data_IF_744248891044
#
_entry.id   IF_744248891044
#
_cell.length_a   1.000
_cell.length_b   1.000
_cell.length_c   1.000
_cell.angle_alpha   90.00
_cell.angle_beta   90.00
_cell.angle_gamma   90.00
#
_symmetry.space_group_name_H-M   'P 1'
#
loop_
_entity.id
_entity.type
_entity.pdbx_description
1 polymer ?
#
# COMPACT_ATOMS: atom_id res chain seq x y z
N UNK A 1 16.67 3.21 8.99
CA UNK A 1 15.85 3.93 8.14
C UNK A 1 15.22 4.80 8.65
N UNK A 2 14.89 6.19 7.72
CA UNK A 2 14.10 7.02 8.61
C UNK A 2 13.27 6.77 8.25
N UNK A 3 11.96 7.31 8.83
CA UNK A 3 10.60 6.76 8.49
C UNK A 3 9.94 8.35 8.48
N UNK A 4 9.19 8.43 6.76
CA UNK A 4 8.26 9.99 6.99
C UNK A 4 6.69 9.30 6.62
N UNK A 5 6.40 10.17 7.45
CA UNK A 5 4.78 9.91 7.32
C UNK A 5 3.95 10.93 6.45
N UNK A 6 3.70 10.68 5.60
CA UNK A 6 2.94 11.51 4.80
C UNK A 6 1.66 12.71 5.65
N UNK A 7 0.85 11.96 5.72
CA UNK A 7 -0.56 11.99 7.01
C UNK A 7 -0.21 13.35 8.03
N UNK A 8 1.15 12.89 8.33
CA UNK A 8 1.58 14.38 8.85
C UNK A 8 2.69 15.63 8.35
N UNK A 9 3.08 15.57 7.19
CA UNK A 9 3.28 16.44 6.49
C UNK A 9 2.09 17.29 6.11
N UNK A 10 1.28 16.30 5.51
CA UNK A 10 -0.16 17.07 4.78
C UNK A 10 -0.75 17.46 6.07
N UNK A 11 -1.31 17.29 7.15
CA UNK A 11 -1.67 18.07 8.26
C UNK A 11 -0.99 19.44 8.67
N UNK A 12 0.62 19.46 8.71
CA UNK A 12 0.94 20.56 8.62
C UNK A 12 0.97 21.60 7.59
N UNK A 13 0.94 20.97 6.03
CA UNK A 13 0.23 22.02 4.99
C UNK A 13 -0.43 22.53 5.75
N UNK A 14 -1.96 21.79 5.77
CA UNK A 14 -3.25 22.20 5.67
C UNK A 14 -3.44 23.13 6.66
N UNK A 15 -2.59 22.78 7.51
CA UNK A 15 -2.71 23.74 9.13
C UNK A 15 -1.95 25.36 8.91
N UNK A 16 -1.59 25.04 7.86
CA UNK A 16 -0.35 26.78 7.74
C UNK A 16 0.94 26.34 8.08
N UNK A 17 1.24 25.42 8.86
CA UNK A 17 2.51 25.38 10.10
C UNK A 17 3.86 25.26 8.79
N UNK A 18 3.60 25.24 7.54
CA UNK A 18 4.38 25.58 6.98
C UNK A 18 4.38 25.13 5.37
N UNK A 19 4.82 25.93 4.21
CA UNK A 19 4.42 25.75 2.81
C UNK A 19 4.86 23.70 2.27
N UNK A 20 4.34 23.39 1.24
CA UNK A 20 4.66 22.09 0.76
C UNK A 20 6.18 22.06 0.30
N UNK A 21 6.74 23.34 -0.29
CA UNK A 21 8.19 23.49 -0.73
C UNK A 21 9.36 23.23 0.28
N UNK A 22 8.77 23.22 1.60
CA UNK A 22 9.67 23.03 2.86
C UNK A 22 9.30 22.43 3.48
N UNK A 23 9.09 20.74 3.20
CA UNK A 23 8.77 19.44 3.69
C UNK A 23 9.70 19.48 5.57
N UNK A 24 9.15 18.84 6.35
CA UNK A 24 9.61 19.00 7.39
C UNK A 24 10.61 18.44 7.78
N UNK A 25 10.97 16.66 7.10
CA UNK A 25 11.81 16.17 6.76
C UNK A 25 13.04 16.64 6.43
N UNK A 26 12.79 17.57 5.53
CA UNK A 26 14.05 17.85 5.05
C UNK A 26 15.14 19.04 6.35
N UNK A 27 16.13 18.97 6.32
CA UNK A 27 16.92 19.85 8.04
C UNK A 27 17.38 20.95 6.73
N UNK A 28 17.77 20.69 5.47
CA UNK A 28 18.58 22.00 4.69
C UNK A 28 17.05 22.90 3.99
N UNK A 29 17.44 24.15 3.85
CA UNK A 29 16.52 24.75 3.11
C UNK A 29 16.16 24.57 2.53
N UNK A 30 15.25 24.39 1.43
CA UNK A 30 14.39 23.56 0.22
C UNK A 30 15.11 24.66 -0.74
N UNK A 31 14.96 26.37 -0.74
CA UNK A 31 15.57 26.94 -1.40
C UNK A 31 17.04 26.45 -1.78
N UNK A 32 17.82 25.85 -1.28
CA UNK A 32 18.94 25.01 -1.69
C UNK A 32 18.28 24.59 -2.96
N UNK A 33 17.38 23.77 -3.52
CA UNK A 33 17.18 23.44 -4.95
C UNK A 33 17.13 23.57 -6.29
N UNK A 34 17.07 25.51 -5.67
CA UNK A 34 17.24 25.93 -6.90
C UNK A 34 18.44 26.36 -6.91
N UNK A 35 19.01 27.23 -5.37
CA UNK A 35 19.75 27.65 -5.41
C UNK A 35 21.51 27.38 -5.46
N UNK A 36 21.50 25.90 -5.28
CA UNK A 36 22.70 25.30 -5.39
C UNK A 36 22.04 23.62 -5.78
N UNK A 37 21.77 23.60 -7.58
CA UNK A 37 21.25 22.31 -7.74
C UNK A 37 22.47 21.40 -7.82
N UNK A 38 23.70 21.51 -7.62
CA UNK A 38 24.64 20.35 -7.53
C UNK A 38 24.88 19.74 -6.33
N UNK A 39 24.35 20.77 -4.99
CA UNK A 39 24.45 20.35 -3.63
C UNK A 39 23.21 19.36 -3.59
N UNK A 40 22.09 19.80 -3.91
CA UNK A 40 20.63 19.03 -3.78
C UNK A 40 20.71 17.68 -4.84
N UNK A 41 21.06 17.46 -6.05
CA UNK A 41 21.47 16.49 -6.42
C UNK A 41 22.00 15.40 -5.64
N UNK A 42 23.68 16.04 -5.20
CA UNK A 42 24.39 15.19 -4.87
C UNK A 42 24.50 15.09 -3.40
N UNK A 43 23.35 15.75 -2.60
CA UNK A 43 23.89 15.38 -1.12
C UNK A 43 22.50 15.03 -0.76
N UNK A 44 21.61 15.99 -1.02
CA UNK A 44 19.94 16.34 -0.59
C UNK A 44 19.33 14.57 -1.06
N UNK A 45 18.72 14.71 -1.83
CA UNK A 45 17.91 13.45 -2.91
C UNK A 45 19.19 12.38 -2.33
N UNK A 46 20.20 12.01 -2.39
CA UNK A 46 20.59 10.21 -1.83
C UNK A 46 20.38 10.32 -0.41
N UNK A 47 19.60 11.48 0.59
CA UNK A 47 19.91 11.55 1.96
C UNK A 47 18.34 10.89 2.12
N UNK A 48 17.23 11.63 1.08
CA UNK A 48 15.98 11.46 0.68
C UNK A 48 15.67 10.08 0.41
N UNK A 49 16.70 9.69 -0.32
CA UNK A 49 16.28 7.83 -0.89
C UNK A 49 16.83 6.64 0.21
N UNK A 50 17.86 7.48 1.65
CA UNK A 50 17.22 6.55 2.70
C UNK A 50 15.82 6.35 3.56
N UNK A 51 14.88 7.15 2.66
CA UNK A 51 13.35 7.52 3.74
C UNK A 51 12.62 6.26 3.23
N UNK A 52 11.81 5.73 4.23
CA UNK A 52 10.69 5.08 3.89
C UNK A 52 9.02 5.74 3.93
N UNK A 53 8.82 6.51 3.05
CA UNK A 53 7.36 7.17 3.05
C UNK A 53 5.74 6.20 2.96
N UNK A 54 5.53 6.46 4.36
CA UNK A 54 4.50 5.69 4.73
C UNK A 54 3.04 6.51 4.24
N UNK A 55 2.46 5.57 3.21
CA UNK A 55 1.38 6.40 2.70
C UNK A 55 0.05 5.84 3.67
N UNK A 56 -1.01 6.33 4.24
CA UNK A 56 -2.05 5.43 4.90
C UNK A 56 -3.38 5.65 3.96
N UNK A 57 -3.77 6.41 3.06
CA UNK A 57 -4.73 6.76 3.40
C UNK A 57 -4.62 7.84 1.39
N UNK A 58 -5.46 7.76 0.56
CA UNK A 58 -6.53 8.09 -0.59
C UNK A 58 -5.82 9.84 -0.51
N UNK A 59 -6.18 10.87 0.29
CA UNK A 59 -5.69 11.88 0.46
C UNK A 59 -3.91 11.69 0.90
N UNK A 60 -2.98 11.01 1.31
CA UNK A 60 -1.85 11.07 1.81
C UNK A 60 -1.54 10.60 0.36
N UNK A 61 -1.60 10.15 -0.65
CA UNK A 61 -1.06 9.91 -1.62
C UNK A 61 -1.47 11.04 -2.69
N UNK A 62 -2.31 11.53 -2.64
CA UNK A 62 -2.51 13.33 -3.86
C UNK A 62 -1.72 14.07 -3.22
N UNK A 63 -1.35 14.10 -1.60
CA UNK A 63 -0.26 15.03 -1.20
C UNK A 63 0.40 15.10 -1.57
N UNK A 64 1.19 13.41 -1.52
CA UNK A 64 2.29 12.92 -1.91
C UNK A 64 3.04 13.00 -3.58
N UNK A 65 1.90 13.00 -4.25
CA UNK A 65 1.96 13.26 -5.66
C UNK A 65 2.22 15.00 -6.03
N UNK A 66 1.78 15.57 -5.06
CA UNK A 66 1.49 17.11 -4.96
C UNK A 66 3.20 17.61 -4.79
N UNK A 67 4.02 16.66 -3.80
CA UNK A 67 4.82 17.16 -3.36
C UNK A 67 5.99 16.98 -3.77
N UNK A 68 5.98 15.39 -5.04
CA UNK A 68 7.11 14.90 -5.42
C UNK A 68 6.87 15.88 -6.91
N UNK A 69 5.51 16.10 -7.22
CA UNK A 69 5.72 17.16 -8.64
C UNK A 69 6.36 18.16 -8.58
N UNK A 70 6.50 19.22 -7.28
CA UNK A 70 6.65 19.82 -6.81
C UNK A 70 7.90 20.75 -7.63
N UNK A 71 7.19 22.12 -8.05
CA UNK A 71 8.73 22.40 -8.85
C UNK A 71 9.69 22.84 -8.00
N UNK A 72 9.52 23.14 -7.08
CA UNK A 72 10.51 23.80 -5.76
C UNK A 72 11.78 22.83 -5.43
N UNK A 73 11.29 21.09 -5.41
CA UNK A 73 11.64 20.34 -5.27
C UNK A 73 11.56 19.14 -6.54
N UNK A 74 13.04 19.84 -7.10
CA UNK A 74 13.06 19.41 -8.59
C UNK A 74 13.47 17.70 -8.12
N UNK A 75 13.04 16.61 -9.42
CA UNK A 75 13.63 15.12 -9.58
C UNK A 75 13.11 14.23 -7.87
N UNK A 76 12.06 15.01 -7.15
CA UNK A 76 11.96 14.35 -6.00
C UNK A 76 11.51 13.35 -5.83
N UNK A 77 10.81 12.74 -6.79
CA UNK A 77 10.29 11.65 -7.64
C UNK A 77 11.09 10.70 -7.41
N UNK A 78 12.73 10.75 -7.96
CA UNK A 78 13.67 10.02 -8.63
C UNK A 78 14.00 9.13 -7.08
N UNK A 79 14.13 10.35 -5.65
CA UNK A 79 15.02 9.88 -4.57
C UNK A 79 13.96 8.97 -3.97
N UNK A 80 12.70 8.88 -4.20
CA UNK A 80 12.02 7.66 -3.27
C UNK A 80 11.74 6.42 -3.54
N UNK A 81 12.83 6.06 -3.08
CA UNK A 81 13.38 4.40 -2.99
C UNK A 81 12.52 3.30 -2.22
N UNK A 82 11.91 4.06 -1.23
CA UNK A 82 10.94 3.05 0.05
C UNK A 82 9.61 3.43 -0.16
N UNK A 83 8.44 3.22 0.16
CA UNK A 83 7.40 3.46 0.20
C UNK A 83 6.43 1.61 1.19
N UNK A 84 5.83 2.42 1.95
CA UNK A 84 5.16 1.38 3.23
C UNK A 84 3.47 2.21 2.86
N UNK A 85 2.96 1.27 2.64
CA UNK A 85 1.31 1.20 2.78
C UNK A 85 0.76 0.30 3.78
N UNK A 86 0.76 0.88 4.65
CA UNK A 86 0.07 -0.37 5.89
C UNK A 86 -1.59 -0.43 5.73
N UNK A 87 -2.07 0.44 5.07
CA UNK A 87 -3.72 0.51 4.48
C UNK A 87 -3.83 0.47 3.19
N UNK A 88 -2.68 -0.51 3.00
CA UNK A 88 -3.05 -1.29 0.78
C UNK A 88 -4.64 -1.45 1.01
N UNK A 89 -5.29 -1.78 2.10
CA UNK A 89 -6.57 -2.95 1.32
C UNK A 89 -7.62 -2.27 1.61
N UNK A 90 -8.89 -2.70 0.67
CA UNK A 90 -10.08 -2.05 0.72
C UNK A 90 -11.12 -3.09 0.57
N UNK A 91 -12.17 -2.43 1.46
CA UNK A 91 -13.24 -4.06 2.14
C UNK A 91 -13.98 -3.74 0.85
N UNK A 92 -14.98 -5.24 0.97
CA UNK A 92 -15.49 -5.54 -0.06
C UNK A 92 -16.62 -5.06 -0.82
N UNK A 93 -17.36 -3.56 0.06
CA UNK A 93 -18.28 -3.03 -0.48
C UNK A 93 -17.27 -1.62 -1.54
N UNK A 94 -16.10 -1.34 -1.52
CA UNK A 94 -15.16 -0.79 -2.39
C UNK A 94 -14.97 -1.64 -3.85
N UNK A 95 -15.27 -2.41 -3.86
CA UNK A 95 -15.31 -3.90 -5.63
C UNK A 95 -15.47 -3.22 -6.39
N UNK A 96 -16.81 -2.72 -6.36
CA UNK A 96 -18.03 -2.58 -7.99
C UNK A 96 -17.43 -1.06 -8.16
N UNK A 97 -16.94 -0.22 -7.58
CA UNK A 97 -17.03 1.45 -8.24
C UNK A 97 -15.10 1.97 -8.65
N UNK A 98 -14.61 0.35 -8.11
CA UNK A 98 -13.21 1.30 -8.87
C UNK A 98 -13.20 0.17 -9.71
N UNK A 99 -12.17 0.56 -11.11
CA UNK A 99 -11.17 -0.07 -12.08
C UNK A 99 -9.98 -0.46 -11.76
N UNK A 100 -9.02 0.49 -10.65
CA UNK A 100 -8.16 0.85 -10.52
C UNK A 100 -7.61 0.81 -9.03
N UNK A 101 -6.53 0.40 -8.76
CA UNK A 101 -5.86 0.80 -7.40
C UNK A 101 -4.80 2.42 -7.56
N UNK A 102 -5.34 3.65 -6.78
CA UNK A 102 -4.89 4.69 -6.79
C UNK A 102 -3.43 4.58 -6.11
N UNK A 103 -2.95 3.88 -5.45
CA UNK A 103 -1.62 3.42 -4.55
C UNK A 103 -0.69 2.45 -5.45
N UNK A 104 -1.34 1.84 -6.24
CA UNK A 104 -0.22 1.01 -7.43
C UNK A 104 0.16 2.65 -8.34
N UNK A 105 -1.10 2.78 -8.99
CA UNK A 105 -0.76 3.93 -10.05
C UNK A 105 0.43 5.22 -9.43
N UNK A 106 0.30 5.45 -8.44
CA UNK A 106 1.69 6.28 -7.75
C UNK A 106 2.36 5.39 -7.39
N UNK A 107 3.00 4.08 -7.19
CA UNK A 107 4.01 3.57 -7.19
C UNK A 107 4.68 3.41 -8.51
N UNK A 108 3.96 3.68 -9.75
CA UNK A 108 4.25 3.84 -10.86
C UNK A 108 5.24 4.70 -11.40
N UNK A 109 4.98 6.06 -11.29
CA UNK A 109 5.98 7.66 -11.06
C UNK A 109 6.71 7.45 -10.35
N UNK A 110 7.30 5.77 -9.80
CA UNK A 110 8.63 6.29 -9.20
C UNK A 110 9.67 5.37 -9.09
N UNK A 111 10.41 5.85 -10.16
CA UNK A 111 11.58 5.21 -11.02
C UNK A 111 12.85 4.15 -10.50
N UNK A 112 12.54 4.55 -9.52
CA UNK A 112 13.94 4.54 -8.19
C UNK A 112 13.02 3.22 -7.11
N UNK A 113 11.84 3.12 -7.17
CA UNK A 113 11.22 2.58 -6.04
C UNK A 113 11.80 0.88 -6.06
N UNK A 114 12.58 0.94 -4.99
CA UNK A 114 13.14 -0.47 -4.40
C UNK A 114 13.13 -1.34 -3.47
N UNK A 115 11.83 -0.51 -2.46
CA UNK A 115 11.47 -1.34 -1.50
C UNK A 115 10.04 -1.16 -1.20
N UNK A 116 8.82 -2.18 -1.31
CA UNK A 116 7.30 -2.10 -1.31
C UNK A 116 7.38 -2.32 0.13
N UNK A 117 6.16 -2.19 0.65
CA UNK A 117 5.52 -2.76 2.10
C UNK A 117 4.32 -2.11 1.82
N UNK A 118 3.45 -3.42 1.49
CA UNK A 118 1.40 -3.36 1.34
C UNK A 118 1.41 -4.06 2.29
N UNK A 119 0.12 -3.34 3.22
CA UNK A 119 -0.36 -4.18 4.73
C UNK A 119 -2.00 -4.09 3.84
N UNK A 120 -2.43 -5.53 4.37
CA UNK A 120 -3.93 -6.10 4.19
C UNK A 120 -3.78 -6.20 5.79
N UNK A 121 -5.41 -6.34 5.34
CA UNK A 121 -6.21 -7.08 6.36
C UNK A 121 -7.71 -8.19 5.87
N UNK A 122 -7.49 -9.29 6.72
CA UNK A 122 -7.94 -10.68 6.44
C UNK A 122 -9.62 -10.34 5.71
N UNK A 123 -10.34 -9.20 6.56
CA UNK A 123 -11.72 -9.01 6.04
C UNK A 123 -10.95 -8.63 4.49
N UNK A 124 -10.26 -8.03 4.10
CA UNK A 124 -10.53 -7.76 2.40
C UNK A 124 -9.97 -8.84 1.53
N UNK A 125 -9.28 -10.04 2.11
CA UNK A 125 -9.07 -11.50 1.47
C UNK A 125 -9.91 -12.12 1.83
N UNK A 126 -11.07 -11.82 1.77
CA UNK A 126 -12.31 -12.76 2.46
C UNK A 126 -13.72 -11.90 1.66
N UNK A 127 -14.81 -12.36 1.19
CA UNK A 127 -16.17 -12.02 0.43
C UNK A 127 -17.20 -13.05 1.32
N UNK A 128 -18.63 -12.14 1.45
CA UNK A 128 -19.59 -12.92 1.61
C UNK A 128 -19.63 -14.71 0.97
N UNK A 129 -19.97 -15.41 1.63
CA UNK A 129 -20.41 -16.57 1.41
C UNK A 129 -21.48 -16.70 0.09
N UNK A 130 -22.82 -15.98 0.94
CA UNK A 130 -24.34 -15.69 0.53
C UNK A 130 -24.06 -13.91 -0.74
N UNK A 131 -24.94 -13.78 -1.85
CA UNK A 131 -25.00 -12.80 -2.52
C UNK A 131 -25.87 -12.37 -1.63
N UNK A 132 -26.02 -10.44 -1.67
CA UNK A 132 -26.80 -9.64 -0.46
C UNK A 132 -27.97 -9.89 -0.45
N UNK A 133 -29.23 -10.43 -1.84
CA UNK A 133 -30.50 -11.30 -1.85
C UNK A 133 -30.34 -12.47 -0.78
N UNK A 134 -29.26 -13.21 -0.97
CA UNK A 134 -29.81 -14.48 -0.40
C UNK A 134 -29.74 -14.36 1.30
N UNK A 135 -28.43 -13.40 1.67
CA UNK A 135 -28.11 -12.76 3.05
C UNK A 135 -29.09 -12.47 3.60
N UNK A 136 -29.62 -11.07 3.09
CA UNK A 136 -31.33 -11.01 3.65
C UNK A 136 -32.63 -11.98 3.74
N UNK A 137 -32.33 -12.88 3.10
CA UNK A 137 -33.36 -14.31 3.20
C UNK A 137 -33.33 -15.00 4.50
N UNK A 138 -31.49 -15.36 4.57
CA UNK A 138 -31.59 -16.06 5.65
C UNK A 138 -31.22 -15.20 7.05
N UNK A 139 -31.08 -13.48 7.08
CA UNK A 139 -31.55 -12.87 8.07
C UNK A 139 -33.19 -12.99 8.06
N UNK A 140 -33.58 -12.88 7.72
CA UNK A 140 -35.17 -12.75 7.97
C UNK A 140 -35.73 -14.20 8.08
N UNK A 141 -35.04 -15.57 7.51
CA UNK A 141 -35.59 -17.01 8.21
C UNK A 141 -34.81 -17.24 9.69
N UNK A 142 -34.12 -16.45 10.43
CA UNK A 142 -33.59 -16.17 11.36
C UNK A 142 -32.37 -17.10 11.57
N UNK A 143 -31.64 -17.44 10.52
CA UNK A 143 -30.00 -17.91 10.10
C UNK A 143 -29.26 -16.53 10.44
N UNK A 144 -29.14 -16.08 11.26
CA UNK A 144 -28.27 -14.54 11.51
C UNK A 144 -26.51 -15.31 11.07
N UNK A 145 -26.03 -16.82 11.88
CA UNK A 145 -24.40 -16.99 11.76
C UNK A 145 -24.67 -17.51 10.49
N UNK A 146 -25.15 -18.09 9.69
CA UNK A 146 -25.34 -18.06 8.39
C UNK A 146 -24.64 -16.94 7.69
N UNK A 147 -25.50 -16.06 7.57
CA UNK A 147 -25.05 -15.11 6.88
C UNK A 147 -24.17 -14.25 7.02
N UNK A 148 -23.45 -14.51 8.52
CA UNK A 148 -22.27 -13.97 8.10
C UNK A 148 -20.86 -14.63 7.37
N UNK A 149 -21.44 -15.98 7.07
CA UNK A 149 -19.93 -16.55 6.44
C UNK A 149 -19.22 -16.28 5.48
N UNK A 150 -18.15 -16.33 5.24
CA UNK A 150 -17.14 -15.72 4.73
C UNK A 150 -16.29 -17.01 3.98
N UNK A 151 -16.22 -16.46 2.47
CA UNK A 151 -15.31 -17.44 1.71
C UNK A 151 -13.81 -16.55 1.90
N UNK A 152 -12.88 -17.37 1.43
CA UNK A 152 -11.15 -16.71 1.51
C UNK A 152 -11.75 -16.43 -0.09
N UNK A 153 -10.89 -15.23 -0.71
CA UNK A 153 -10.45 -15.20 -1.83
C UNK A 153 -9.86 -15.81 -2.48
N UNK A 154 -9.92 -15.78 -4.06
CA UNK A 154 -8.86 -16.54 -4.56
C UNK A 154 -7.68 -15.32 -5.06
N UNK A 155 -6.55 -16.02 -5.03
CA UNK A 155 -5.23 -15.36 -5.56
C UNK A 155 -5.62 -14.63 -6.25
N UNK A 156 -5.82 -15.31 -7.48
CA UNK A 156 -6.35 -14.32 -8.32
C UNK A 156 -7.13 -13.61 -8.77
N UNK A 157 -8.37 -13.41 -7.74
CA UNK A 157 -8.86 -12.89 -7.36
C UNK A 157 -8.44 -11.83 -6.89
N UNK A 158 -7.71 -11.97 -5.87
CA UNK A 158 -6.57 -10.65 -4.99
C UNK A 158 -5.84 -9.83 -5.77
N UNK A 159 -5.13 -10.49 -6.65
CA UNK A 159 -4.01 -9.60 -8.05
C UNK A 159 -4.84 -9.08 -8.93
N UNK A 160 -6.16 -9.28 -9.24
CA UNK A 160 -6.73 -8.92 -10.19
C UNK A 160 -7.70 -7.63 -9.90
N UNK A 161 -8.32 -7.73 -8.39
CA UNK A 161 -8.30 -6.37 -7.76
C UNK A 161 -7.82 -5.27 -7.24
N UNK A 162 -6.72 -5.78 -6.68
CA UNK A 162 -5.55 -4.27 -6.50
C UNK A 162 -4.52 -4.49 -7.36
N UNK A 163 -4.96 -4.90 -8.55
CA UNK A 163 -3.90 -4.95 -9.70
C UNK A 163 -2.43 -5.44 -9.58
N UNK A 164 -1.93 -6.25 -8.74
CA UNK A 164 -1.04 -6.50 -8.40
C UNK A 164 0.03 -6.80 -9.58
N UNK A 165 -0.63 -7.19 -10.49
CA UNK A 165 0.70 -7.30 -11.70
C UNK A 165 1.60 -6.40 -12.13
N UNK A 166 1.28 -5.24 -11.94
CA UNK A 166 1.81 -4.11 -12.09
C UNK A 166 3.14 -3.67 -11.39
N UNK A 167 3.37 -4.24 -10.42
CA UNK A 167 4.54 -4.29 -9.43
C UNK A 167 5.35 -5.48 -10.13
N UNK A 168 5.23 -6.69 -10.99
CA UNK A 168 6.23 -6.29 -12.14
C UNK A 168 7.16 -6.01 -12.99
N UNK A 169 6.23 -4.34 -13.09
CA UNK A 169 6.76 -3.49 -14.27
C UNK A 169 7.56 -2.52 -13.40
N UNK A 170 7.97 -3.17 -11.95
CA UNK A 170 8.95 -2.24 -11.27
C UNK A 170 10.61 -2.47 -11.41
N UNK A 171 11.51 -1.66 -12.52
CA UNK A 171 12.70 -2.26 -12.51
C UNK A 171 13.33 -2.59 -11.56
N UNK A 172 13.59 -1.35 -10.39
CA UNK A 172 14.49 -1.18 -9.08
C UNK A 172 13.62 -1.50 -8.07
N UNK A 173 12.79 -2.38 -8.21
CA UNK A 173 12.19 -3.37 -7.17
C UNK A 173 13.32 -4.83 -6.92
N UNK A 174 13.25 -4.73 -4.96
CA UNK A 174 14.38 -5.52 -4.82
C UNK A 174 13.41 -6.15 -3.32
N UNK A 175 12.71 -5.26 -2.67
CA UNK A 175 12.41 -5.62 -1.76
C UNK A 175 10.59 -5.61 -1.86
N UNK A 176 9.63 -6.62 -1.57
CA UNK A 176 7.94 -6.59 -1.62
C UNK A 176 7.95 -7.26 -0.28
N UNK A 177 7.23 -6.68 0.90
CA UNK A 177 7.03 -7.18 2.22
C UNK A 177 5.06 -7.20 2.03
N UNK A 178 4.74 -8.07 2.36
CA UNK A 178 3.42 -8.29 2.20
C UNK A 178 2.85 -8.31 4.13
N UNK A 179 2.41 -7.28 4.41
CA UNK A 179 2.02 -7.23 5.68
C UNK A 179 0.43 -7.55 5.60
N UNK A 180 -0.18 -8.30 6.71
CA UNK A 180 -1.75 -9.27 7.43
C UNK A 180 -1.47 -8.77 8.58
N UNK A 181 -2.86 -7.80 8.52
CA UNK A 181 -3.65 -8.24 10.26
C UNK A 181 -4.54 -8.94 10.11
N UNK A 182 -4.60 -10.28 10.52
CA UNK A 182 -4.93 -11.78 10.93
C UNK A 182 -6.03 -11.27 12.37
N UNK A 183 -7.51 -10.98 11.97
CA UNK A 183 -8.46 -10.42 12.69
C UNK A 183 -9.13 -12.12 13.12
N UNK A 184 -9.19 -12.15 14.13
CA UNK A 184 -10.04 -13.23 15.25
C UNK A 184 -11.17 -13.25 15.00
N UNK A 185 -12.20 -11.75 14.14
CA UNK A 185 -13.42 -11.87 13.91
C UNK A 185 -13.68 -12.54 12.84
N UNK A 186 -13.07 -12.35 11.76
CA UNK A 186 -12.63 -12.78 10.21
C UNK A 186 -12.40 -14.51 9.99
N UNK A 187 -11.35 -14.58 10.95
CA UNK A 187 -11.14 -15.78 11.07
C UNK A 187 -12.13 -17.08 11.70
N UNK A 188 -13.18 -16.24 12.84
CA UNK A 188 -14.21 -17.30 13.26
C UNK A 188 -15.45 -17.77 12.30
N UNK A 189 -15.47 -16.36 11.18
CA UNK A 189 -16.85 -16.63 9.77
C UNK A 189 -16.19 -17.28 8.86
N UNK A 190 -14.85 -17.30 8.57
CA UNK A 190 -14.05 -18.23 7.45
C UNK A 190 -13.92 -19.66 8.07
N UNK A 191 -14.28 -20.38 6.95
CA UNK A 191 -13.85 -21.90 6.94
C UNK A 191 -12.67 -22.29 6.67
N UNK A 192 -12.13 -21.97 5.52
CA UNK A 192 -10.99 -21.67 5.31
C UNK A 192 -9.96 -20.40 5.94
N UNK A 193 -8.74 -20.75 6.83
CA UNK A 193 -7.85 -19.31 6.98
C UNK A 193 -7.47 -18.30 6.34
N UNK A 194 -8.27 -17.10 6.20
CA UNK A 194 -7.93 -16.32 5.54
C UNK A 194 -6.29 -15.82 5.31
N UNK A 195 -5.77 -15.42 5.63
CA UNK A 195 -4.04 -15.82 5.82
C UNK A 195 -3.45 -16.62 4.80
N UNK A 196 -4.17 -18.17 4.65
CA UNK A 196 -3.41 -18.86 3.83
C UNK A 196 -3.61 -17.88 2.27
N UNK A 197 -4.14 -16.89 1.90
CA UNK A 197 -4.16 -16.31 0.91
C UNK A 197 -2.47 -16.01 0.65
N UNK A 198 -2.30 -15.59 1.96
CA UNK A 198 -1.13 -14.39 1.48
C UNK A 198 -0.09 -15.17 0.99
N UNK A 199 0.61 -17.10 2.17
CA UNK A 199 0.93 -17.82 0.95
C UNK A 199 1.01 -17.95 -1.05
N UNK A 200 -0.07 -17.86 -1.13
CA UNK A 200 -0.42 -18.20 -2.31
C UNK A 200 -0.09 -16.67 -3.49
N UNK A 201 -0.19 -15.23 -2.71
CA UNK A 201 -0.13 -14.15 -2.88
C UNK A 201 1.86 -13.70 -2.92
N UNK A 202 2.38 -14.84 -1.96
CA UNK A 202 3.82 -15.06 -1.83
C UNK A 202 4.70 -15.86 -3.05
N UNK A 203 3.98 -17.01 -3.47
CA UNK A 203 4.08 -17.79 -4.02
C UNK A 203 4.31 -16.96 -5.66
N UNK A 204 2.97 -16.33 -5.91
CA UNK A 204 2.90 -15.82 -6.99
C UNK A 204 3.46 -14.36 -7.51
N UNK A 205 3.92 -13.70 -6.65
CA UNK A 205 5.29 -12.94 -6.98
C UNK A 205 6.45 -13.74 -6.98
N UNK A 206 6.89 -14.71 -6.36
CA UNK A 206 8.37 -14.98 -6.05
C UNK A 206 8.42 -16.00 -7.44
N UNK A 207 7.36 -16.69 -8.35
CA UNK A 207 7.48 -17.05 -9.80
C UNK A 207 7.07 -15.99 -10.60
N UNK A 208 6.33 -15.16 -10.39
CA UNK A 208 6.18 -13.70 -11.43
C UNK A 208 7.54 -12.89 -11.43
N UNK A 209 8.35 -12.58 -10.36
CA UNK A 209 9.72 -12.15 -10.53
C UNK A 209 10.72 -13.21 -11.03
N UNK A 210 10.64 -14.34 -10.91
CA UNK A 210 11.55 -15.10 -11.43
C UNK A 210 11.28 -15.64 -12.71
N UNK A 211 9.93 -15.32 -13.24
CA UNK A 211 9.50 -15.44 -14.77
C UNK A 211 10.07 -14.72 -15.55
N UNK A 212 10.23 -13.34 -15.06
CA UNK A 212 11.06 -12.22 -15.81
C UNK A 212 12.48 -11.76 -15.24
N UNK A 213 12.97 -12.93 -14.88
CA UNK A 213 14.45 -12.42 -14.99
C UNK A 213 15.17 -11.74 -13.64
N UNK A 214 14.21 -10.98 -12.64
CA UNK A 214 14.27 -10.56 -11.57
C UNK A 214 14.50 -11.68 -9.90
N UNK A 215 15.06 -10.88 -9.16
CA UNK A 215 15.63 -11.49 -8.23
C UNK A 215 15.33 -10.29 -6.69
N UNK A 216 13.64 -10.49 -6.88
CA UNK A 216 13.10 -9.77 -5.52
C UNK A 216 12.86 -10.58 -4.03
N UNK A 217 13.03 -9.87 -3.15
CA UNK A 217 12.78 -10.65 -1.61
C UNK A 217 11.31 -10.59 -1.60
N UNK A 218 10.39 -11.58 -1.64
CA UNK A 218 9.19 -11.30 -1.35
C UNK A 218 8.91 -11.82 0.43
N UNK A 219 8.51 -11.16 1.16
CA UNK A 219 8.71 -11.63 2.55
C UNK A 219 6.89 -11.46 3.33
N UNK A 220 6.20 -12.23 3.48
CA UNK A 220 4.54 -12.32 4.21
C UNK A 220 5.50 -11.99 5.92
N UNK A 221 4.61 -11.54 6.68
CA UNK A 221 4.39 -10.92 8.31
C UNK A 221 2.71 -10.82 8.09
N UNK A 222 2.54 -11.88 9.13
CA UNK A 222 1.55 -11.74 9.92
C UNK A 222 1.44 -11.43 11.31
N UNK A 223 0.32 -10.38 11.63
CA UNK A 223 -0.09 -9.56 13.25
C UNK A 223 -1.04 -10.34 13.42
N UNK A 224 -1.42 -11.18 14.40
CA UNK A 224 -3.00 -11.66 14.40
C UNK A 224 -3.46 -10.58 16.18
N UNK A 225 -4.71 -10.05 15.84
CA UNK A 225 -5.43 -9.26 16.43
C UNK A 225 -6.72 -10.12 17.20
N UNK A 226 -7.14 -10.34 18.74
CA UNK A 226 -7.76 -10.56 19.16
C UNK A 226 -9.29 -10.10 18.99
N UNK A 227 -10.51 -10.87 18.99
CA UNK A 227 -11.70 -10.29 19.55
C UNK A 227 -11.71 -9.28 20.57
N UNK A 228 -11.81 -8.09 20.39
CA UNK A 228 -12.13 -7.21 21.59
C UNK A 228 -13.16 -6.69 21.49
#
# INVERSE_FOLDING_TARGET
>A
MSVVDITKERERVESGSGPLHQPSFLQCNSSVAMSNPTYWKNVVLPEIAKFTFVIKCLPDCYFFRQLRTCPNLPFLHTAVTSVNQPDFYHFSGMRETRTYNPYIDEMKELPNLSNVSLGFHTAALTESLWSEKYRLQLEEDGEMEKSKQLRVLSVRSIVEFYDLQILFTFEALKTLNLNCIDSEQVGYWSAVKPTEAMDGLKQFFDEGFRARGKTVQVAVNVTWVPWT
#
